data_IF_495088823399
#
_entry.id   IF_495088823399
#
_cell.length_a   1.000
_cell.length_b   1.000
_cell.length_c   1.000
_cell.angle_alpha   90.00
_cell.angle_beta   90.00
_cell.angle_gamma   90.00
#
_symmetry.space_group_name_H-M   'P 1'
#
loop_
_entity.id
_entity.type
_entity.pdbx_description
1 polymer ?
#
# COMPACT_ATOMS: atom_id res chain seq x y z
N UNK A 1 -6.15 -15.59 -21.40
CA UNK A 1 -4.73 -15.65 -21.28
C UNK A 1 -4.37 -14.93 -19.53
N UNK A 2 -3.64 -15.94 -19.29
CA UNK A 2 -3.18 -15.63 -17.67
C UNK A 2 -2.05 -14.30 -17.86
N UNK A 3 -1.73 -12.96 -17.68
CA UNK A 3 -0.65 -12.45 -17.73
C UNK A 3 -0.24 -12.96 -16.29
N UNK A 4 1.37 -13.43 -17.10
CA UNK A 4 2.19 -13.64 -16.21
C UNK A 4 2.96 -12.72 -16.34
N UNK A 5 3.18 -12.69 -14.83
CA UNK A 5 4.55 -11.42 -14.47
C UNK A 5 5.63 -11.51 -15.06
N UNK A 6 6.92 -10.62 -15.54
CA UNK A 6 7.83 -11.15 -16.33
C UNK A 6 8.86 -11.77 -14.67
N UNK A 7 8.75 -11.22 -13.59
CA UNK A 7 9.06 -12.53 -12.66
C UNK A 7 8.97 -13.43 -12.56
N UNK A 8 8.15 -14.63 -13.14
CA UNK A 8 7.48 -15.40 -13.16
C UNK A 8 7.81 -16.02 -13.92
N UNK A 9 8.35 -15.92 -15.17
CA UNK A 9 8.29 -15.97 -16.24
C UNK A 9 10.12 -16.93 -16.47
N UNK A 10 10.49 -18.27 -16.49
CA UNK A 10 11.20 -18.84 -16.06
C UNK A 10 12.23 -18.40 -17.58
N UNK A 11 12.25 -17.91 -18.56
CA UNK A 11 12.79 -17.56 -19.58
C UNK A 11 13.78 -16.29 -19.69
N UNK A 12 13.59 -15.89 -18.23
CA UNK A 12 14.11 -14.94 -17.79
C UNK A 12 15.05 -14.80 -16.43
N UNK A 13 15.24 -16.14 -16.01
CA UNK A 13 16.06 -16.41 -14.89
C UNK A 13 17.50 -16.81 -14.91
N UNK A 14 18.02 -15.89 -14.08
CA UNK A 14 19.25 -16.23 -14.18
C UNK A 14 19.80 -17.26 -13.56
N UNK A 15 21.08 -17.83 -13.47
CA UNK A 15 22.02 -18.31 -12.39
C UNK A 15 21.83 -17.84 -11.18
N UNK A 16 20.93 -19.35 -10.22
CA UNK A 16 20.82 -18.79 -8.74
C UNK A 16 19.50 -18.75 -8.50
N UNK A 17 18.77 -18.70 -9.61
CA UNK A 17 17.29 -18.71 -9.67
C UNK A 17 16.66 -19.83 -8.79
N UNK A 18 17.52 -21.24 -8.44
CA UNK A 18 17.19 -22.11 -7.61
C UNK A 18 18.29 -21.89 -6.46
N UNK A 19 18.16 -22.25 -4.92
CA UNK A 19 18.94 -21.75 -3.91
C UNK A 19 18.32 -22.38 -3.07
N UNK A 20 19.16 -22.90 -2.11
CA UNK A 20 19.31 -23.34 -0.44
C UNK A 20 18.98 -22.35 0.39
N UNK A 21 17.95 -22.58 1.49
CA UNK A 21 18.23 -21.75 2.62
C UNK A 21 17.49 -22.88 4.14
N UNK A 22 18.43 -22.46 4.98
CA UNK A 22 17.90 -23.41 6.52
C UNK A 22 16.44 -23.06 6.93
N UNK A 23 16.10 -23.98 7.25
CA UNK A 23 14.75 -23.51 8.15
C UNK A 23 14.70 -23.17 9.62
N UNK A 24 14.16 -21.91 9.62
CA UNK A 24 14.71 -20.84 10.71
C UNK A 24 14.31 -21.97 12.31
N UNK A 25 13.27 -22.67 11.84
CA UNK A 25 12.68 -23.84 13.21
C UNK A 25 13.95 -24.72 13.50
N UNK A 26 14.30 -25.61 12.47
CA UNK A 26 14.97 -26.90 12.76
C UNK A 26 15.79 -26.79 12.06
N UNK A 27 16.76 -25.76 11.27
CA UNK A 27 17.76 -26.31 10.58
C UNK A 27 18.21 -26.73 9.21
N UNK A 28 17.03 -27.81 8.96
CA UNK A 28 17.01 -28.45 7.78
C UNK A 28 17.30 -27.64 6.30
N UNK A 29 17.98 -28.14 5.62
CA UNK A 29 17.85 -27.43 4.22
C UNK A 29 17.10 -27.36 3.64
N UNK A 30 16.24 -26.37 2.62
CA UNK A 30 15.43 -25.89 2.13
C UNK A 30 15.23 -25.47 0.95
N UNK A 31 14.89 -25.98 -0.23
CA UNK A 31 15.58 -25.63 -1.57
C UNK A 31 14.59 -24.32 -1.72
N UNK A 32 14.47 -23.46 -2.49
CA UNK A 32 13.83 -22.66 -2.75
C UNK A 32 13.86 -22.07 -4.69
N UNK A 33 13.20 -21.49 -5.04
CA UNK A 33 12.61 -21.11 -6.44
C UNK A 33 12.69 -20.01 -6.43
N UNK A 34 13.46 -19.07 -7.07
CA UNK A 34 13.00 -17.50 -6.93
C UNK A 34 11.45 -16.83 -7.48
N UNK A 35 10.54 -17.66 -7.82
CA UNK A 35 9.44 -17.35 -7.90
C UNK A 35 8.59 -17.71 -6.72
N UNK A 36 9.03 -18.58 -6.05
CA UNK A 36 8.34 -19.12 -4.44
C UNK A 36 8.07 -17.83 -3.93
N UNK A 37 6.91 -17.45 -2.98
CA UNK A 37 6.82 -16.38 -1.53
C UNK A 37 7.30 -17.20 -0.45
N UNK A 38 6.63 -18.50 -0.26
CA UNK A 38 6.80 -18.98 0.65
C UNK A 38 7.09 -20.67 0.20
N UNK A 39 7.94 -21.69 1.33
CA UNK A 39 7.86 -22.87 1.50
C UNK A 39 7.54 -23.47 2.47
N UNK A 40 7.19 -24.92 2.82
CA UNK A 40 6.97 -25.82 3.74
C UNK A 40 7.84 -26.44 4.00
N UNK A 41 8.83 -26.71 5.52
CA UNK A 41 10.17 -27.14 5.33
C UNK A 41 9.50 -29.07 5.44
N UNK A 42 10.19 -29.39 5.20
CA UNK A 42 9.59 -31.27 4.87
C UNK A 42 10.23 -31.45 6.33
N UNK A 43 10.68 -31.49 6.97
CA UNK A 43 10.96 -31.90 8.23
C UNK A 43 10.15 -31.13 9.54
N UNK A 44 9.91 -30.35 9.54
CA UNK A 44 9.33 -29.67 10.64
C UNK A 44 7.69 -29.36 10.43
N UNK A 45 7.39 -29.08 9.67
CA UNK A 45 6.04 -28.37 8.77
C UNK A 45 6.08 -27.06 8.63
N UNK A 46 7.13 -26.51 9.19
CA UNK A 46 7.36 -24.89 9.28
C UNK A 46 7.13 -24.37 8.07
N UNK A 47 6.08 -23.38 8.10
CA UNK A 47 6.17 -22.71 6.79
C UNK A 47 6.84 -21.32 6.61
N UNK A 48 7.88 -20.98 6.11
CA UNK A 48 8.27 -19.57 5.90
C UNK A 48 9.18 -19.16 4.91
N UNK A 49 8.90 -17.37 4.68
CA UNK A 49 9.18 -16.54 3.88
C UNK A 49 10.40 -17.25 2.45
N UNK A 50 11.05 -17.02 1.51
CA UNK A 50 11.48 -16.51 0.74
C UNK A 50 12.66 -15.63 1.16
N UNK A 51 13.54 -15.53 1.40
CA UNK A 51 14.86 -14.98 2.37
C UNK A 51 14.81 -13.91 1.14
N UNK A 52 15.31 -14.56 -0.34
CA UNK A 52 15.58 -13.89 -1.71
C UNK A 52 14.92 -13.54 -2.25
N UNK A 53 13.61 -13.12 -1.36
CA UNK A 53 12.32 -12.90 -2.67
C UNK A 53 12.52 -11.14 -2.77
N UNK A 54 12.53 -10.51 -3.90
CA UNK A 54 12.52 -9.03 -4.09
C UNK A 54 10.52 -8.84 -3.88
N UNK A 55 10.33 -8.44 -3.11
CA UNK A 55 9.05 -7.91 -2.77
C UNK A 55 8.88 -6.50 -2.96
N UNK A 56 9.77 -5.74 -3.71
CA UNK A 56 9.50 -4.59 -4.34
C UNK A 56 8.36 -4.69 -4.82
N UNK A 57 8.31 -5.40 -6.10
CA UNK A 57 6.64 -4.89 -6.90
C UNK A 57 5.81 -5.22 -6.15
N UNK A 58 5.55 -6.35 -4.88
CA UNK A 58 4.62 -6.84 -4.27
C UNK A 58 3.63 -5.19 -2.89
N UNK A 59 4.66 -4.73 -2.92
CA UNK A 59 4.93 -4.05 -1.83
C UNK A 59 3.57 -2.60 -2.23
N UNK A 60 3.52 -2.53 -3.48
CA UNK A 60 2.67 -1.37 -4.65
C UNK A 60 1.67 -2.04 -5.26
N UNK A 61 2.09 -3.25 -5.89
CA UNK A 61 1.14 -4.09 -6.77
C UNK A 61 -0.23 -4.22 -6.05
N UNK A 62 -1.31 -4.01 -6.81
CA UNK A 62 -2.69 -4.15 -6.33
C UNK A 62 -2.99 -5.63 -6.55
N UNK A 63 -2.02 -6.62 -6.98
CA UNK A 63 -2.41 -7.86 -7.85
C UNK A 63 -1.38 -8.52 -6.71
N UNK A 64 -0.83 -8.03 -5.48
CA UNK A 64 0.47 -9.02 -5.11
C UNK A 64 -0.39 -10.09 -4.21
N UNK A 65 -1.84 -9.92 -3.79
CA UNK A 65 -2.19 -11.49 -2.87
C UNK A 65 -2.28 -12.39 -3.93
N UNK A 66 -3.10 -11.85 -5.02
CA UNK A 66 -3.01 -12.82 -6.03
C UNK A 66 -2.00 -13.62 -6.55
N UNK A 67 -0.84 -12.89 -6.63
CA UNK A 67 0.36 -13.67 -7.19
C UNK A 67 1.13 -14.40 -6.12
N UNK A 68 0.86 -13.96 -5.00
CA UNK A 68 1.82 -14.33 -3.47
C UNK A 68 0.96 -15.38 -2.70
N UNK A 69 -0.23 -15.26 -2.72
CA UNK A 69 -1.23 -15.43 -1.65
C UNK A 69 -1.00 -15.10 -0.59
N UNK A 70 -1.00 -15.20 0.85
CA UNK A 70 -1.24 -14.71 1.86
C UNK A 70 0.37 -13.55 2.25
N UNK A 71 0.20 -12.39 2.16
CA UNK A 71 1.08 -11.47 2.20
C UNK A 71 1.95 -11.51 3.68
N UNK A 72 2.89 -11.65 3.94
CA UNK A 72 4.02 -11.38 5.37
C UNK A 72 3.29 -10.54 5.93
N UNK A 73 3.28 -10.66 7.33
CA UNK A 73 3.32 -9.02 8.10
C UNK A 73 4.04 -7.72 7.52
N UNK A 74 5.48 -8.15 7.98
CA UNK A 74 6.32 -7.22 7.44
C UNK A 74 6.07 -6.60 5.85
N UNK A 75 5.60 -7.32 4.99
CA UNK A 75 5.56 -6.63 3.62
C UNK A 75 3.97 -6.17 3.47
N UNK A 76 3.04 -5.85 4.82
CA UNK A 76 1.77 -5.46 4.78
C UNK A 76 2.31 -4.09 5.33
N UNK A 77 2.73 -4.30 6.39
CA UNK A 77 3.22 -2.98 7.23
C UNK A 77 3.71 -2.19 5.91
N UNK A 78 4.75 -2.47 5.32
CA UNK A 78 5.86 -1.93 4.32
C UNK A 78 4.83 -1.22 2.84
N UNK A 79 3.79 -1.84 3.32
CA UNK A 79 2.84 -1.52 2.18
C UNK A 79 1.79 -0.04 2.63
N UNK A 80 1.70 -0.60 3.62
CA UNK A 80 1.08 0.34 4.43
C UNK A 80 1.82 1.71 4.77
N UNK A 81 3.43 1.59 5.30
CA UNK A 81 4.22 2.61 5.33
C UNK A 81 4.20 3.27 3.89
N UNK A 82 3.98 2.76 3.02
CA UNK A 82 4.27 3.31 1.54
C UNK A 82 3.10 4.17 0.96
N UNK A 83 1.75 3.57 1.41
CA UNK A 83 0.55 3.84 0.92
C UNK A 83 0.51 5.96 1.06
N UNK A 84 0.89 6.38 2.43
CA UNK A 84 0.84 7.56 2.59
C UNK A 84 1.95 8.31 1.12
N UNK A 85 2.36 8.18 1.11
CA UNK A 85 3.09 8.72 0.02
C UNK A 85 2.17 8.57 -1.41
N UNK A 86 1.99 7.82 -1.79
CA UNK A 86 1.55 6.95 -3.25
C UNK A 86 -0.15 7.92 -3.27
N UNK A 87 -0.50 7.96 -1.49
CA UNK A 87 -1.78 9.39 -1.76
C UNK A 87 -1.72 10.55 -2.03
N UNK A 88 -0.53 10.73 -0.94
CA UNK A 88 -0.06 12.20 -1.19
C UNK A 88 0.73 12.69 -2.74
N UNK A 89 1.00 12.12 -3.89
CA UNK A 89 0.89 11.78 -5.08
C UNK A 89 -0.20 11.94 -5.95
N UNK A 90 -1.78 11.20 -5.47
CA UNK A 90 -2.38 11.02 -6.01
C UNK A 90 -3.25 12.57 -5.44
N UNK A 91 -3.47 13.10 -4.35
CA UNK A 91 -3.60 14.07 -3.89
C UNK A 91 -3.32 15.21 -4.81
N UNK A 92 -1.85 15.75 -4.84
CA UNK A 92 -1.19 16.23 -5.87
C UNK A 92 -1.72 16.55 -7.54
N UNK A 93 -2.24 15.24 -8.20
CA UNK A 93 -2.59 14.68 -9.33
C UNK A 93 -3.75 15.51 -9.40
N UNK A 94 -4.87 15.00 -8.22
CA UNK A 94 -5.86 15.45 -8.38
C UNK A 94 -6.29 17.11 -8.17
N UNK A 95 -5.78 17.64 -6.92
CA UNK A 95 -5.70 19.13 -7.18
C UNK A 95 -5.03 19.81 -8.02
N UNK A 96 -3.81 19.29 -9.18
CA UNK A 96 -3.44 19.73 -10.30
C UNK A 96 -2.55 21.06 -9.88
N UNK A 97 -3.18 22.35 -10.60
CA UNK A 97 -2.03 23.45 -10.44
C UNK A 97 -2.70 24.06 -9.30
N UNK A 98 -3.61 23.65 -8.55
CA UNK A 98 -4.02 24.40 -7.05
C UNK A 98 -3.16 24.39 -6.27
N UNK A 99 -1.31 25.08 -6.42
CA UNK A 99 -0.87 24.78 -5.40
C UNK A 99 -1.00 25.18 -3.64
N UNK A 100 -2.27 26.45 -3.50
CA UNK A 100 -3.01 26.29 -2.04
C UNK A 100 -3.23 25.11 -1.43
N UNK A 101 -3.94 24.33 -1.63
CA UNK A 101 -4.70 23.37 -1.67
C UNK A 101 -3.50 22.37 -1.58
N UNK A 102 -2.78 21.87 -2.34
CA UNK A 102 -1.97 20.92 -2.18
C UNK A 102 -0.78 21.23 -1.41
N UNK A 103 -0.32 22.40 -0.75
CA UNK A 103 0.15 23.24 0.40
C UNK A 103 -0.46 22.89 1.20
N UNK A 104 -1.84 23.28 1.63
CA UNK A 104 -2.33 23.01 2.81
C UNK A 104 -2.62 21.61 3.26
N UNK A 105 -2.83 20.75 2.57
CA UNK A 105 -3.24 19.44 2.91
C UNK A 105 -1.66 18.40 2.90
N UNK A 106 -0.76 19.57 2.36
CA UNK A 106 0.97 18.67 2.89
C UNK A 106 1.00 19.27 4.42
N UNK A 107 0.66 20.29 4.51
CA UNK A 107 1.00 20.84 6.03
C UNK A 107 -0.12 19.95 7.03
N UNK A 108 -0.97 19.60 6.78
CA UNK A 108 -2.18 19.13 7.54
C UNK A 108 -1.54 17.52 7.87
N UNK A 109 -1.44 16.90 6.98
CA UNK A 109 -0.44 15.52 6.60
C UNK A 109 0.93 15.87 7.23
N UNK A 110 1.56 16.97 7.58
CA UNK A 110 2.75 16.73 8.19
C UNK A 110 2.58 17.02 9.43
N UNK A 111 1.85 17.18 9.75
CA UNK A 111 0.87 18.19 11.68
C UNK A 111 0.38 16.62 12.11
N UNK A 112 -0.43 15.95 11.70
CA UNK A 112 -0.89 15.16 11.83
C UNK A 112 -0.04 13.81 11.94
N UNK A 113 1.15 13.66 11.29
CA UNK A 113 2.61 12.78 11.44
C UNK A 113 3.35 12.74 13.04
N UNK A 114 3.37 14.56 13.14
CA UNK A 114 4.31 15.38 14.53
C UNK A 114 3.05 14.60 15.98
N UNK A 115 2.26 14.70 15.42
CA UNK A 115 0.89 14.14 16.44
C UNK A 115 0.88 12.88 16.81
N UNK A 116 0.52 11.79 15.74
CA UNK A 116 0.50 10.43 15.88
C UNK A 116 2.29 10.02 16.04
N UNK A 117 3.34 10.72 16.17
CA UNK A 117 4.20 10.50 17.38
C UNK A 117 4.44 10.71 18.45
N UNK A 118 3.61 11.58 19.23
CA UNK A 118 3.66 11.85 20.30
C UNK A 118 2.68 11.34 21.39
N UNK A 119 1.17 11.56 20.53
CA UNK A 119 -0.12 10.77 20.88
C UNK A 119 -0.60 9.29 20.75
N UNK A 120 0.40 8.72 19.63
CA UNK A 120 0.14 7.62 19.24
C UNK A 120 -1.52 7.67 18.26
N UNK A 121 -1.30 6.38 17.75
CA UNK A 121 -2.25 6.09 16.50
C UNK A 121 -1.54 5.52 15.43
N UNK A 122 -2.35 5.05 14.49
CA UNK A 122 -2.40 4.55 13.52
C UNK A 122 -1.81 5.24 12.24
N UNK A 123 -0.69 5.06 11.45
CA UNK A 123 0.08 6.09 10.49
C UNK A 123 -0.43 6.22 9.22
N UNK A 124 -0.97 4.67 9.28
CA UNK A 124 -1.31 4.23 7.67
C UNK A 124 -2.98 5.05 7.71
N UNK A 125 -3.28 4.97 8.54
CA UNK A 125 -4.47 5.76 8.39
C UNK A 125 -4.63 7.32 8.59
N UNK A 126 -3.88 7.83 9.71
CA UNK A 126 -3.92 9.33 10.13
C UNK A 126 -3.16 9.93 8.93
N UNK A 127 -2.19 9.65 8.60
CA UNK A 127 -1.47 10.05 6.93
C UNK A 127 -2.33 9.98 6.20
N UNK A 128 -2.98 9.19 4.93
CA UNK A 128 -4.00 9.28 4.19
C UNK A 128 -4.98 10.14 4.87
N UNK A 129 -6.11 10.16 5.78
CA UNK A 129 -7.10 10.85 5.81
C UNK A 129 -6.37 12.53 5.64
N UNK A 130 -5.36 12.70 6.40
CA UNK A 130 -4.69 14.22 6.66
C UNK A 130 -4.66 14.82 4.97
N UNK A 131 -4.37 13.90 3.92
CA UNK A 131 -4.00 14.30 2.76
C UNK A 131 -4.96 13.98 1.60
N UNK A 132 -6.45 13.74 2.39
CA UNK A 132 -7.58 13.50 1.66
C UNK A 132 -8.46 14.19 2.11
N UNK A 133 -8.51 14.86 3.52
CA UNK A 133 -9.50 15.46 4.23
C UNK A 133 -10.59 16.50 3.61
N UNK A 134 -9.93 17.70 2.89
CA UNK A 134 -10.20 18.13 2.02
C UNK A 134 -10.57 18.21 -0.14
N UNK A 135 -10.60 16.59 0.11
CA UNK A 135 -10.27 16.44 -1.26
C UNK A 135 -11.53 16.54 -2.22
N UNK A 136 -12.89 16.87 -1.62
CA UNK A 136 -14.14 17.10 -1.59
C UNK A 136 -14.14 18.33 -2.03
N UNK A 137 -13.53 19.46 -1.95
CA UNK A 137 -13.45 21.02 -2.15
C UNK A 137 -14.07 20.70 -3.31
N UNK A 138 -13.10 20.53 -4.29
CA UNK A 138 -12.97 20.87 -6.05
C UNK A 138 -14.43 20.10 -6.20
N UNK A 139 -14.88 18.81 -5.74
CA UNK A 139 -16.20 18.64 -6.48
C UNK A 139 -17.26 19.77 -5.87
N UNK A 140 -17.28 19.91 -4.69
CA UNK A 140 -18.68 20.37 -3.79
C UNK A 140 -18.13 22.23 -4.61
N UNK A 141 -16.98 23.14 -5.40
CA UNK A 141 -17.32 23.80 -5.97
C UNK A 141 -18.16 23.42 -7.12
N UNK A 142 -17.17 22.48 -7.79
CA UNK A 142 -18.00 22.15 -9.35
C UNK A 142 -19.84 22.17 -9.57
N UNK A 143 -20.39 21.41 -8.29
CA UNK A 143 -21.71 21.27 -8.35
C UNK A 143 -22.36 21.75 -7.57
N UNK A 144 -21.73 22.68 -6.63
CA UNK A 144 -22.87 23.63 -5.59
C UNK A 144 -22.53 25.02 -5.76
N UNK A 145 -21.16 25.42 -6.28
CA UNK A 145 -19.82 26.63 -6.39
C UNK A 145 -20.15 27.62 -4.90
N UNK A 146 -20.04 26.21 -4.42
CA UNK A 146 -19.76 26.68 -2.83
C UNK A 146 -18.74 25.69 -2.18
N UNK A 147 -17.68 26.31 -0.97
CA UNK A 147 -16.66 25.72 -0.71
C UNK A 147 -17.03 25.23 0.94
N UNK A 148 -18.34 25.01 0.91
CA UNK A 148 -19.28 24.80 2.65
C UNK A 148 -18.79 23.63 3.18
N UNK A 149 -18.66 23.22 4.50
CA UNK A 149 -18.09 22.40 5.04
C UNK A 149 -18.95 21.03 4.30
N UNK A 150 -20.06 20.83 4.58
CA UNK A 150 -21.05 19.52 4.44
C UNK A 150 -21.51 19.21 3.09
N UNK A 151 -20.92 20.23 2.15
CA UNK A 151 -20.84 20.12 0.77
C UNK A 151 -19.25 19.44 0.52
N UNK A 152 -18.03 19.75 1.36
CA UNK A 152 -16.61 18.63 1.41
C UNK A 152 -17.10 17.29 1.78
N UNK A 153 -17.85 17.76 2.88
CA UNK A 153 -17.96 15.98 3.97
C UNK A 153 -19.04 15.22 3.12
N UNK A 154 -19.70 15.43 1.65
CA UNK A 154 -20.63 14.61 1.01
C UNK A 154 -19.84 14.46 0.11
N UNK A 155 -19.00 15.11 -0.75
CA UNK A 155 -18.23 14.92 -2.04
C UNK A 155 -16.80 14.53 -1.73
N UNK A 156 -15.96 14.55 -0.64
CA UNK A 156 -14.73 13.61 -0.38
C UNK A 156 -15.03 12.28 -0.20
N UNK A 157 -15.43 11.95 0.72
CA UNK A 157 -15.22 10.11 0.75
C UNK A 157 -15.62 9.12 -0.25
N UNK A 158 -16.52 9.73 -1.33
CA UNK A 158 -16.63 9.19 -2.36
C UNK A 158 -15.31 8.81 -3.42
N UNK A 159 -14.21 10.56 -3.64
CA UNK A 159 -13.46 10.38 -3.89
C UNK A 159 -12.34 10.11 -3.33
N UNK A 160 -12.14 10.28 -1.94
CA UNK A 160 -11.32 9.57 -1.25
C UNK A 160 -10.99 7.77 -1.58
N UNK A 161 -12.38 7.30 -1.27
CA UNK A 161 -12.67 5.88 -1.74
C UNK A 161 -11.97 5.57 -3.05
N UNK A 162 -11.98 5.94 -3.73
CA UNK A 162 -11.66 6.13 -5.45
C UNK A 162 -10.38 6.02 -5.63
N UNK A 163 -9.30 6.77 -5.01
CA UNK A 163 -8.08 6.91 -4.91
C UNK A 163 -7.66 5.64 -4.36
N UNK A 164 -8.00 5.49 -2.96
CA UNK A 164 -7.53 4.42 -2.17
C UNK A 164 -7.47 2.89 -2.83
N UNK A 165 -9.06 2.57 -3.44
CA UNK A 165 -9.02 1.39 -4.05
C UNK A 165 -7.96 1.41 -5.41
N UNK A 166 -7.60 2.77 -5.84
CA UNK A 166 -6.93 2.33 -7.09
C UNK A 166 -5.95 1.98 -6.89
N UNK A 167 -5.34 2.27 -5.34
CA UNK A 167 -4.15 2.77 -4.52
C UNK A 167 -3.63 0.77 -4.67
N UNK A 168 -4.64 0.29 -4.40
CA UNK A 168 -5.26 -1.18 -3.67
C UNK A 168 -5.04 -1.05 -1.81
N UNK A 169 -5.49 -0.23 -1.40
CA UNK A 169 -5.41 0.03 -0.06
C UNK A 169 -6.45 -1.24 0.23
N UNK A 170 -6.40 -1.36 1.61
CA UNK A 170 -7.13 -2.50 2.16
C UNK A 170 -8.64 -2.21 2.38
N UNK A 171 -9.47 -3.15 2.29
CA UNK A 171 -11.30 -2.49 2.44
C UNK A 171 -11.44 -1.89 3.82
N UNK A 172 -10.75 -2.36 4.99
CA UNK A 172 -10.72 -1.89 6.26
C UNK A 172 -10.50 -0.43 6.42
N UNK A 173 -8.91 -0.33 5.77
CA UNK A 173 -7.97 1.12 6.15
C UNK A 173 -8.93 2.12 5.25
N UNK A 174 -9.65 1.58 3.70
CA UNK A 174 -10.64 2.45 3.42
C UNK A 174 -11.50 2.77 4.19
N UNK A 175 -12.49 2.06 4.88
CA UNK A 175 -13.43 2.37 6.04
C UNK A 175 -12.73 3.59 6.88
N UNK A 176 -11.90 3.01 7.69
CA UNK A 176 -11.00 4.06 8.58
C UNK A 176 -10.31 5.76 8.06
N UNK A 177 -10.31 5.64 6.73
CA UNK A 177 -9.86 6.89 6.40
C UNK A 177 -11.62 7.44 5.89
N UNK A 178 -12.11 6.94 5.02
CA UNK A 178 -13.59 7.76 4.60
C UNK A 178 -14.50 7.80 5.55
#
# INVERSE_FOLDING_TARGET
MKMRCPGQDSRFWEPGAIFEEECPQCGHIVEFFKDESSRRCKNCGHKFVNPKMDFGCASYCKFAEQCLGDLPPELMAQRDDLLKDRVAIEMKKYFGRDFKRIGHATKVARYAEQIVKQEGGDPAIVLPAGYLHDIGIKEAERKYNSTAAHYQEQEGPPIAREILLRLGAREQLIEEVC
#
